data_IF_894318146895
#
_entry.id   IF_894318146895
#
_cell.length_a   1.000
_cell.length_b   1.000
_cell.length_c   1.000
_cell.angle_alpha   90.00
_cell.angle_beta   90.00
_cell.angle_gamma   90.00
#
_symmetry.space_group_name_H-M   'P 1'
#
loop_
_entity.id
_entity.type
_entity.pdbx_description
1 polymer ?
#
# COMPACT_ATOMS: atom_id res chain seq x y z
N UNK A 1 10.79 39.51 -29.74
CA UNK A 1 9.61 39.49 -29.23
C UNK A 1 8.95 37.93 -28.64
N UNK A 2 9.62 36.62 -29.97
CA UNK A 2 9.40 35.45 -29.89
C UNK A 2 10.55 35.01 -28.97
N UNK A 3 11.50 35.01 -29.04
CA UNK A 3 12.20 34.36 -28.33
C UNK A 3 12.29 34.23 -26.82
N UNK A 4 11.73 35.68 -26.47
CA UNK A 4 11.34 35.49 -24.89
C UNK A 4 10.28 35.26 -24.35
N UNK A 5 8.86 34.94 -25.51
CA UNK A 5 8.16 34.02 -25.28
C UNK A 5 7.96 32.68 -25.30
N UNK A 6 8.97 32.13 -26.01
CA UNK A 6 9.11 30.51 -26.36
C UNK A 6 9.85 30.13 -24.74
N UNK A 7 11.23 30.92 -24.67
CA UNK A 7 11.53 30.62 -22.98
C UNK A 7 10.68 30.70 -22.12
N UNK A 8 9.31 31.64 -22.08
CA UNK A 8 8.76 31.76 -20.63
C UNK A 8 7.45 30.35 -21.10
N UNK A 9 7.44 29.81 -21.81
CA UNK A 9 6.56 28.80 -22.30
C UNK A 9 7.48 27.48 -21.52
N UNK A 10 8.76 27.66 -22.42
CA UNK A 10 9.60 26.37 -21.76
C UNK A 10 9.97 26.42 -20.82
N UNK A 11 10.27 27.34 -20.35
CA UNK A 11 10.00 27.58 -17.85
C UNK A 11 8.59 27.31 -17.47
N UNK A 12 7.53 27.46 -18.23
CA UNK A 12 6.21 26.94 -17.44
C UNK A 12 6.23 25.53 -17.86
N UNK A 13 6.44 24.99 -18.70
CA UNK A 13 6.38 23.32 -19.15
C UNK A 13 7.31 22.53 -18.04
N UNK A 14 8.23 23.13 -17.98
CA UNK A 14 9.24 22.70 -16.71
C UNK A 14 8.79 22.48 -15.68
N UNK A 15 8.55 23.97 -15.22
CA UNK A 15 7.82 24.04 -13.73
C UNK A 15 6.38 22.83 -13.41
N UNK A 16 5.49 22.98 -14.39
CA UNK A 16 4.41 22.12 -14.23
C UNK A 16 4.76 20.71 -14.41
N UNK A 17 6.19 20.32 -15.22
CA UNK A 17 5.87 19.31 -15.03
C UNK A 17 6.80 18.40 -13.57
N UNK A 18 7.92 19.70 -13.16
CA UNK A 18 8.22 19.49 -11.30
C UNK A 18 7.25 19.31 -10.32
N UNK A 19 6.15 20.21 -10.42
CA UNK A 19 4.98 20.21 -9.63
C UNK A 19 4.38 19.17 -9.94
N UNK A 20 3.87 17.92 -10.63
CA UNK A 20 3.45 16.69 -10.63
C UNK A 20 4.05 15.59 -10.68
N UNK A 21 5.37 16.23 -10.35
CA UNK A 21 6.48 14.62 -10.26
C UNK A 21 6.50 15.47 -8.86
N UNK A 22 6.82 16.01 -8.00
CA UNK A 22 6.56 16.29 -6.63
C UNK A 22 4.93 15.83 -6.03
N UNK A 23 4.18 16.06 -6.45
CA UNK A 23 2.80 16.08 -6.16
C UNK A 23 2.77 14.10 -5.96
N UNK A 24 3.32 13.26 -7.29
CA UNK A 24 3.10 12.21 -7.38
C UNK A 24 3.97 11.76 -6.28
N UNK A 25 5.48 12.16 -5.95
CA UNK A 25 6.33 11.35 -4.93
C UNK A 25 5.78 11.88 -3.67
N UNK A 26 5.34 12.95 -3.19
CA UNK A 26 4.18 13.02 -1.95
C UNK A 26 3.40 12.16 -1.76
N UNK A 27 2.43 11.74 -2.64
CA UNK A 27 1.55 10.83 -2.70
C UNK A 27 1.54 9.57 -2.20
N UNK A 28 2.97 9.01 -3.23
CA UNK A 28 3.23 7.53 -3.26
C UNK A 28 4.15 7.34 -2.39
N UNK A 29 5.12 8.28 -1.90
CA UNK A 29 6.42 8.19 -0.58
C UNK A 29 5.74 8.25 0.69
N UNK A 30 5.77 10.16 1.04
CA UNK A 30 5.70 10.89 2.13
C UNK A 30 4.17 10.27 2.57
N UNK A 31 3.00 10.54 1.82
CA UNK A 31 1.90 10.38 3.04
C UNK A 31 1.84 8.78 3.61
N UNK A 32 2.23 8.07 2.73
CA UNK A 32 2.07 6.56 3.48
C UNK A 32 3.03 6.12 4.13
N UNK A 33 4.29 6.65 4.33
CA UNK A 33 5.02 6.91 5.54
C UNK A 33 4.73 7.06 6.65
N UNK A 34 4.30 8.90 6.10
CA UNK A 34 3.93 9.57 7.98
C UNK A 34 2.65 8.63 8.11
N UNK A 35 1.40 8.22 7.44
CA UNK A 35 0.44 7.92 8.01
C UNK A 35 0.88 6.49 8.75
N UNK A 36 1.97 5.76 8.40
CA UNK A 36 2.28 4.35 9.43
C UNK A 36 2.93 5.11 10.65
N UNK A 37 3.82 5.57 10.66
CA UNK A 37 4.29 6.33 11.86
C UNK A 37 3.19 6.68 12.51
N UNK A 38 2.03 7.59 12.66
CA UNK A 38 1.03 7.83 13.09
C UNK A 38 0.52 6.34 13.88
N UNK A 39 0.14 5.81 12.82
CA UNK A 39 -0.56 4.65 12.99
C UNK A 39 -0.09 4.01 14.09
N UNK A 40 1.24 3.49 14.31
CA UNK A 40 2.32 3.02 14.93
C UNK A 40 2.35 3.46 16.42
N UNK A 41 2.63 5.28 16.03
CA UNK A 41 2.19 5.68 17.22
C UNK A 41 1.15 5.76 18.41
N UNK A 42 -0.16 5.30 17.46
CA UNK A 42 -1.38 4.83 18.05
C UNK A 42 -1.40 3.13 18.23
N UNK A 43 -0.39 2.67 18.85
CA UNK A 43 -0.36 1.36 19.06
C UNK A 43 -0.85 0.52 18.05
N UNK A 44 -1.37 0.88 16.76
CA UNK A 44 -2.01 0.06 15.66
C UNK A 44 -0.78 -0.88 15.09
N UNK A 45 -1.05 -2.18 14.95
CA UNK A 45 0.06 -2.78 14.05
C UNK A 45 -0.32 -3.56 13.18
N UNK A 46 0.63 -3.29 12.13
CA UNK A 46 0.75 -3.98 10.75
C UNK A 46 1.64 -4.50 9.74
N UNK A 47 1.56 -4.50 8.49
CA UNK A 47 2.23 -4.42 7.54
C UNK A 47 3.09 -3.58 7.07
N UNK A 48 4.70 -3.20 6.55
CA UNK A 48 4.98 -1.79 6.07
C UNK A 48 4.33 -1.79 5.07
N UNK A 49 4.79 -0.46 4.83
CA UNK A 49 4.21 0.04 3.23
C UNK A 49 5.11 -0.34 2.70
N UNK A 50 5.09 -1.02 1.40
CA UNK A 50 5.96 -0.84 0.48
C UNK A 50 5.24 -0.68 -1.22
N UNK A 51 6.33 -0.04 -1.73
CA UNK A 51 6.20 0.63 -3.05
C UNK A 51 5.70 -0.66 -4.11
N UNK A 52 4.63 -0.70 -5.04
CA UNK A 52 4.09 -1.58 -5.53
C UNK A 52 3.67 -2.84 -5.13
N UNK A 53 4.47 -3.39 -4.09
CA UNK A 53 4.26 -4.93 -3.52
C UNK A 53 3.61 -5.00 -2.07
N UNK A 54 2.38 -4.23 -2.23
CA UNK A 54 1.77 -4.34 -1.29
C UNK A 54 0.86 -5.82 -0.56
N UNK A 55 0.09 -5.65 0.36
CA UNK A 55 -0.76 -6.56 0.81
C UNK A 55 -1.27 -7.74 0.24
N UNK A 56 -1.62 -7.07 -0.88
CA UNK A 56 -2.83 -7.68 -1.86
C UNK A 56 -2.03 -8.75 -2.81
N UNK A 57 -0.71 -8.73 -3.05
CA UNK A 57 0.28 -9.72 -4.15
C UNK A 57 0.43 -10.76 -2.93
N UNK A 58 0.74 -10.30 -1.15
CA UNK A 58 0.86 -11.50 -0.39
C UNK A 58 -0.56 -11.93 -0.37
N UNK A 59 -1.83 -11.37 -0.21
CA UNK A 59 -2.95 -11.61 -0.53
C UNK A 59 -3.26 -12.77 -1.14
N UNK A 60 -2.95 -13.07 -2.56
CA UNK A 60 -3.48 -13.45 -3.68
C UNK A 60 -2.51 -15.00 -3.20
N UNK A 61 -1.04 -14.66 -3.04
CA UNK A 61 -0.21 -15.94 -2.59
C UNK A 61 -0.56 -16.36 -1.79
N UNK A 62 -1.13 -16.53 -0.69
CA UNK A 62 -1.52 -16.67 0.52
C UNK A 62 -3.27 -17.72 0.18
N UNK A 63 -3.82 -16.94 -0.62
CA UNK A 63 -5.30 -17.61 -1.58
C UNK A 63 -4.42 -18.91 -2.25
N UNK A 64 -4.07 -18.43 -2.62
CA UNK A 64 -3.28 -19.84 -4.21
C UNK A 64 -2.50 -21.01 -3.61
N UNK A 65 -2.13 -20.75 -1.92
CA UNK A 65 -1.41 -21.15 -1.42
C UNK A 65 -2.65 -22.38 -0.49
N UNK A 66 -3.52 -21.91 0.00
CA UNK A 66 -4.46 -22.12 0.68
C UNK A 66 -5.43 -23.03 -0.06
N UNK A 67 -5.40 -22.98 -1.43
CA UNK A 67 -6.32 -23.54 -2.51
C UNK A 67 -6.04 -24.61 -2.95
N UNK A 68 -4.35 -24.54 -3.16
CA UNK A 68 -4.35 -25.98 -3.50
C UNK A 68 -3.64 -26.43 -2.79
N UNK A 69 -4.16 -26.76 -1.35
CA UNK A 69 -4.20 -27.92 -0.32
C UNK A 69 -5.15 -28.58 0.18
N UNK A 70 -5.48 -29.71 0.14
CA UNK A 70 -6.71 -29.90 0.50
C UNK A 70 -7.32 -29.43 1.97
N UNK A 71 -8.34 -29.38 2.20
CA UNK A 71 -8.56 -29.03 3.74
C UNK A 71 -9.45 -30.15 4.20
N UNK A 72 -9.56 -30.23 5.79
CA UNK A 72 -9.83 -31.40 6.60
C UNK A 72 -11.46 -30.70 6.64
N UNK A 73 -12.69 -31.39 6.79
CA UNK A 73 -13.92 -31.57 7.03
C UNK A 73 -14.29 -30.93 8.33
N UNK A 74 -13.50 -29.55 8.84
CA UNK A 74 -13.74 -29.29 9.83
C UNK A 74 -14.47 -27.74 10.46
N UNK A 75 -14.67 -27.58 11.56
CA UNK A 75 -15.46 -25.94 11.73
C UNK A 75 -14.51 -24.93 11.60
N UNK A 76 -12.98 -25.37 11.35
CA UNK A 76 -12.13 -24.56 10.95
C UNK A 76 -11.77 -23.62 9.52
N UNK A 77 -12.90 -23.36 8.94
CA UNK A 77 -12.79 -22.34 7.62
C UNK A 77 -11.68 -21.23 7.33
N UNK A 78 -11.63 -20.55 8.19
CA UNK A 78 -10.99 -18.85 8.53
C UNK A 78 -9.50 -19.21 7.79
N UNK A 79 -8.89 -19.67 8.28
CA UNK A 79 -7.48 -19.68 7.11
C UNK A 79 -8.03 -20.37 5.76
N UNK A 80 -8.53 -20.88 5.33
CA UNK A 80 -8.90 -21.12 3.88
C UNK A 80 -9.52 -20.34 2.86
N UNK A 81 -10.69 -19.62 3.66
CA UNK A 81 -11.42 -18.30 2.96
C UNK A 81 -10.41 -16.87 2.80
N UNK A 82 -9.92 -16.53 4.26
CA UNK A 82 -8.78 -15.27 4.08
C UNK A 82 -7.80 -15.66 4.87
N UNK A 83 -6.53 -16.46 4.01
CA UNK A 83 -5.28 -16.72 4.55
C UNK A 83 -4.83 -15.55 4.99
N UNK A 84 -4.80 -14.19 4.15
CA UNK A 84 -3.96 -13.33 4.99
C UNK A 84 -4.62 -12.41 5.72
N UNK A 85 -5.98 -12.49 6.16
CA UNK A 85 -6.62 -11.91 7.65
C UNK A 85 -6.32 -11.86 8.53
N UNK A 86 -6.07 -13.87 8.28
CA UNK A 86 -6.01 -14.79 9.62
C UNK A 86 -4.74 -14.51 10.23
N UNK A 87 -3.80 -14.71 9.24
CA UNK A 87 -2.29 -14.27 9.60
C UNK A 87 -2.17 -12.79 10.36
N UNK A 88 -2.57 -11.71 10.02
CA UNK A 88 -2.39 -10.60 10.33
C UNK A 88 -2.92 -10.60 11.83
N UNK A 89 -4.32 -11.28 11.81
CA UNK A 89 -5.19 -11.20 13.12
C UNK A 89 -4.31 -11.94 14.30
N UNK A 90 -3.21 -13.22 13.79
CA UNK A 90 -2.40 -13.57 14.59
C UNK A 90 -1.23 -13.01 14.85
N UNK A 91 -0.63 -12.47 14.08
CA UNK A 91 0.67 -11.70 14.00
C UNK A 91 0.59 -10.00 14.97
N UNK A 92 -0.32 -9.95 14.43
CA UNK A 92 -0.49 -8.27 14.84
C UNK A 92 -1.86 -8.35 15.63
N UNK A 93 -2.83 -8.82 16.38
CA UNK A 93 -3.71 -9.06 17.36
C UNK A 93 -4.73 -8.44 15.95
N UNK A 94 -5.81 -8.58 16.92
CA UNK A 94 -7.85 -8.14 16.38
C UNK A 94 -7.50 -6.70 15.58
N UNK A 95 -6.74 -5.70 16.31
CA UNK A 95 -6.62 -4.66 15.86
C UNK A 95 -5.41 -4.62 14.77
N UNK A 96 -5.37 -4.85 13.67
CA UNK A 96 -4.15 -4.74 13.06
C UNK A 96 -4.63 -3.83 11.51
N UNK A 97 -3.49 -3.76 10.91
CA UNK A 97 -4.02 -2.62 9.67
C UNK A 97 -2.73 -3.45 8.55
N UNK A 98 -3.36 -3.19 7.61
CA UNK A 98 -2.54 -3.41 6.15
C UNK A 98 -2.24 -3.15 4.83
N UNK A 99 -1.30 -2.91 4.53
CA UNK A 99 -1.45 -1.96 2.92
C UNK A 99 -1.70 -2.19 1.89
N UNK A 100 -3.17 -1.88 1.18
CA UNK A 100 -3.26 -2.04 0.15
C UNK A 100 -2.91 -0.84 -0.92
N UNK A 101 -2.39 -1.23 -1.61
CA UNK A 101 -1.57 0.16 -2.62
C UNK A 101 -0.80 0.95 -1.98
N UNK A 102 -1.54 2.36 -2.31
CA UNK A 102 -1.09 3.31 -1.34
C UNK A 102 -2.10 3.81 0.02
N UNK A 103 -3.18 3.03 0.44
CA UNK A 103 -4.17 3.09 1.23
C UNK A 103 -4.02 1.86 2.22
N UNK A 104 -4.38 2.37 3.65
CA UNK A 104 -4.53 1.36 4.37
C UNK A 104 -5.57 0.82 4.47
N UNK A 105 -5.60 -0.62 4.90
CA UNK A 105 -6.86 -1.09 4.93
C UNK A 105 -6.93 -1.94 6.09
#
# INVERSE_FOLDING_TARGET
MEIFTLRKLSASCVLLTLCIVLRVFYNIWWRPKSLEKLLKKQGIRGTSYKLFNGGMRESQRLIKEAWSKPMSLNHQIAPRVNPFFHQMVQKYGKISMSWIETRPG
#
